data_IF_023891795378
#
_entry.id   IF_023891795378
#
_cell.length_a   1.000
_cell.length_b   1.000
_cell.length_c   1.000
_cell.angle_alpha   90.00
_cell.angle_beta   90.00
_cell.angle_gamma   90.00
#
_symmetry.space_group_name_H-M   'P 1'
#
loop_
_entity.id
_entity.type
_entity.pdbx_description
1 polymer ?
#
# COMPACT_ATOMS: atom_id res chain seq x y z
N UNK A 1 14.96 -7.06 21.35
CA UNK A 1 12.88 -7.49 21.50
C UNK A 1 12.71 -8.10 20.27
N UNK A 2 12.25 -9.55 20.02
CA UNK A 2 12.00 -10.12 18.84
C UNK A 2 10.56 -9.58 18.39
N UNK A 3 10.43 -9.29 16.86
CA UNK A 3 9.53 -8.78 16.24
C UNK A 3 7.86 -10.15 15.96
N UNK A 4 6.89 -9.92 16.26
CA UNK A 4 5.74 -11.17 16.53
C UNK A 4 5.36 -11.16 14.82
N UNK A 5 6.15 -12.16 14.27
CA UNK A 5 6.05 -12.09 12.61
C UNK A 5 4.54 -12.33 12.72
N UNK A 6 4.12 -13.83 13.53
CA UNK A 6 2.58 -13.62 13.24
C UNK A 6 1.61 -12.59 13.30
N UNK A 7 1.84 -11.79 14.20
CA UNK A 7 1.00 -10.34 14.31
C UNK A 7 1.06 -9.62 13.72
N UNK A 8 2.29 -9.12 12.63
CA UNK A 8 2.86 -8.68 11.91
C UNK A 8 1.48 -9.19 10.54
N UNK A 9 1.92 -10.46 10.31
CA UNK A 9 1.20 -10.96 8.98
C UNK A 9 -0.13 -10.89 9.09
N UNK A 10 -0.54 -11.00 9.70
CA UNK A 10 -2.37 -10.34 10.29
C UNK A 10 -2.26 -9.18 10.08
N UNK A 11 -1.86 -8.04 10.91
CA UNK A 11 -2.54 -6.84 10.36
C UNK A 11 -1.85 -6.50 9.24
N UNK A 12 -1.09 -7.24 8.25
CA UNK A 12 -0.61 -6.42 7.05
C UNK A 12 -1.38 -7.38 6.32
N UNK A 13 -2.15 -8.50 6.76
CA UNK A 13 -3.04 -8.99 5.54
C UNK A 13 -4.55 -8.55 5.82
N UNK A 14 -4.81 -8.10 6.79
CA UNK A 14 -5.43 -7.15 6.80
C UNK A 14 -5.67 -5.61 6.29
N UNK A 15 -5.11 -5.46 6.12
CA UNK A 15 -4.59 -3.60 5.81
C UNK A 15 -4.73 -3.98 4.57
N UNK A 16 -4.26 -5.15 4.06
CA UNK A 16 -4.31 -5.40 2.41
C UNK A 16 -5.57 -5.69 2.00
N UNK A 17 -6.53 -6.11 2.38
CA UNK A 17 -7.38 -6.42 2.32
C UNK A 17 -8.43 -5.06 2.44
N UNK A 18 -8.14 -3.93 3.31
CA UNK A 18 -9.09 -2.86 3.32
C UNK A 18 -8.52 -2.06 2.01
N UNK A 19 -6.77 -2.38 1.34
CA UNK A 19 -6.77 -1.22 0.59
C UNK A 19 -7.41 -1.88 -0.78
N UNK A 20 -7.78 -3.17 -0.87
CA UNK A 20 -8.35 -3.58 -1.95
C UNK A 20 -9.59 -3.42 -2.09
N UNK A 21 -10.28 -3.45 -0.96
CA UNK A 21 -11.65 -2.79 -0.78
C UNK A 21 -11.66 -1.37 -1.09
N UNK A 22 -10.86 -0.45 -0.91
CA UNK A 22 -10.89 0.96 -1.11
C UNK A 22 -10.88 1.02 -2.44
N UNK A 23 -10.01 0.85 -3.69
CA UNK A 23 -9.77 0.37 -4.57
C UNK A 23 -11.10 -0.02 -5.34
N UNK A 24 -11.53 -1.25 -5.05
CA UNK A 24 -12.57 -1.90 -5.65
C UNK A 24 -13.92 -0.56 -5.60
N UNK A 25 -14.31 -0.28 -4.32
CA UNK A 25 -14.53 1.15 -4.19
C UNK A 25 -14.69 2.59 -5.45
N UNK A 26 -13.18 2.19 -5.43
CA UNK A 26 -13.14 3.24 -6.54
C UNK A 26 -13.13 3.28 -7.87
N UNK A 27 -13.40 1.71 -8.51
CA UNK A 27 -13.66 1.13 -9.82
C UNK A 27 -12.47 0.83 -10.07
N UNK A 28 -11.22 0.70 -9.49
CA UNK A 28 -10.33 -0.01 -9.70
C UNK A 28 -9.92 -1.21 -8.96
N UNK A 29 -9.08 -2.36 -9.96
CA UNK A 29 -8.23 -3.30 -9.47
C UNK A 29 -7.05 -3.30 -8.88
N UNK A 30 -6.65 -4.51 -8.24
CA UNK A 30 -5.37 -5.02 -7.57
C UNK A 30 -4.21 -4.11 -8.08
N UNK A 31 -4.13 -3.86 -9.09
CA UNK A 31 -3.36 -3.81 -10.28
C UNK A 31 -3.28 -2.27 -10.31
N UNK A 32 -4.38 -1.14 -9.67
CA UNK A 32 -4.68 0.03 -10.03
C UNK A 32 -5.15 0.39 -11.05
N UNK A 33 -5.74 -0.29 -12.26
CA UNK A 33 -5.99 -0.43 -13.03
C UNK A 33 -7.80 0.03 -13.23
N UNK A 34 -8.45 0.66 -13.57
CA UNK A 34 -9.62 1.01 -13.80
C UNK A 34 -10.32 -0.04 -14.23
N UNK A 35 -11.65 -0.50 -14.10
CA UNK A 35 -12.13 -1.79 -14.11
C UNK A 35 -13.63 -1.45 -15.16
N UNK A 36 -13.37 -0.10 -15.64
CA UNK A 36 -14.41 0.27 -16.29
C UNK A 36 -15.91 0.02 -16.16
N UNK A 37 -16.00 -0.53 -14.86
CA UNK A 37 -17.49 -1.21 -14.61
C UNK A 37 -18.12 0.41 -13.83
N UNK A 38 -17.49 1.47 -13.83
CA UNK A 38 -17.84 3.18 -13.38
C UNK A 38 -18.87 3.32 -14.37
N UNK A 39 -19.86 3.61 -13.70
CA UNK A 39 -20.94 4.17 -14.93
C UNK A 39 -21.58 5.82 -15.00
N UNK A 40 -20.48 5.87 -16.14
CA UNK A 40 -20.35 7.83 -16.28
C UNK A 40 -21.22 7.96 -17.26
N UNK A 41 -22.51 6.76 -17.07
CA UNK A 41 -23.52 7.39 -18.26
C UNK A 41 -24.01 8.63 -18.27
N UNK A 42 -24.10 9.46 -17.45
CA UNK A 42 -24.64 10.91 -17.23
C UNK A 42 -23.18 12.05 -17.47
N UNK A 43 -22.40 11.46 -17.75
CA UNK A 43 -20.81 12.24 -18.40
C UNK A 43 -21.28 13.42 -18.96
N UNK A 44 -22.07 13.34 -19.81
CA UNK A 44 -22.08 14.21 -21.32
C UNK A 44 -22.78 15.87 -20.28
N UNK A 45 -23.69 15.95 -19.90
CA UNK A 45 -23.78 17.02 -18.99
C UNK A 45 -22.81 17.56 -18.33
N UNK A 46 -22.15 16.99 -17.85
CA UNK A 46 -20.62 17.67 -16.43
C UNK A 46 -19.43 17.13 -17.08
N UNK A 47 -19.19 17.21 -18.47
CA UNK A 47 -17.60 16.82 -19.20
C UNK A 47 -16.64 17.09 -18.16
N UNK A 48 -16.75 18.61 -17.84
CA UNK A 48 -15.74 19.34 -17.48
C UNK A 48 -15.33 18.57 -15.47
N UNK A 49 -16.62 18.61 -15.05
CA UNK A 49 -16.78 18.20 -13.71
C UNK A 49 -15.92 16.62 -13.71
N UNK A 50 -16.65 15.82 -14.12
CA UNK A 50 -16.30 14.69 -14.43
C UNK A 50 -15.09 14.23 -14.82
N UNK A 51 -14.09 15.33 -15.71
CA UNK A 51 -12.92 15.04 -16.20
C UNK A 51 -11.94 15.58 -14.43
N UNK A 52 -12.59 16.77 -13.97
CA UNK A 52 -11.93 16.75 -12.50
C UNK A 52 -12.22 15.44 -11.37
N UNK A 53 -13.35 15.21 -11.36
CA UNK A 53 -13.39 13.85 -10.20
C UNK A 53 -12.76 12.88 -10.82
N UNK A 54 -12.70 12.55 -12.20
CA UNK A 54 -11.61 11.54 -12.49
C UNK A 54 -10.62 11.76 -12.44
N UNK A 55 -9.78 12.95 -12.40
CA UNK A 55 -8.31 13.15 -11.96
C UNK A 55 -7.80 12.64 -10.58
N UNK A 56 -8.65 13.36 -9.69
CA UNK A 56 -9.08 13.10 -8.12
C UNK A 56 -9.08 11.70 -7.69
N UNK A 57 -10.01 10.83 -8.44
CA UNK A 57 -9.92 9.32 -8.37
C UNK A 57 -8.74 8.50 -8.75
N UNK A 58 -7.93 8.90 -9.90
CA UNK A 58 -6.85 8.44 -10.27
C UNK A 58 -5.93 8.79 -9.33
N UNK A 59 -5.73 9.84 -8.82
CA UNK A 59 -4.67 9.91 -7.96
C UNK A 59 -4.96 9.40 -6.72
N UNK A 60 -6.19 9.02 -5.89
CA UNK A 60 -6.45 8.44 -5.16
C UNK A 60 -5.81 6.66 -5.00
N UNK A 61 -5.91 6.44 -6.31
CA UNK A 61 -5.90 4.99 -6.48
C UNK A 61 -4.70 4.66 -6.99
N UNK A 62 -3.83 5.89 -7.57
CA UNK A 62 -2.35 5.87 -7.35
C UNK A 62 -1.80 5.39 -6.19
N UNK A 63 -2.09 6.55 -4.63
CA UNK A 63 -1.89 6.53 -3.06
C UNK A 63 -2.25 5.12 -3.01
N UNK A 64 -3.30 4.45 -3.19
CA UNK A 64 -3.68 3.19 -2.52
C UNK A 64 -2.86 2.06 -3.23
N UNK A 65 -2.75 1.99 -4.63
CA UNK A 65 -1.66 0.98 -5.55
C UNK A 65 -0.37 1.40 -4.53
N UNK A 66 0.06 2.19 -4.17
CA UNK A 66 1.72 2.40 -3.54
C UNK A 66 1.93 1.59 -2.36
N UNK A 67 0.42 1.88 -1.39
CA UNK A 67 0.34 1.49 -0.44
C UNK A 67 0.17 -0.22 0.14
N UNK A 68 -0.77 -0.53 -1.16
CA UNK A 68 -0.58 -2.11 -1.21
C UNK A 68 0.46 -2.55 -1.62
N UNK A 69 1.23 -1.65 -3.16
CA UNK A 69 2.73 -2.69 -2.99
C UNK A 69 3.86 -2.69 -1.82
N UNK A 70 3.22 -1.87 -0.58
CA UNK A 70 4.56 -1.51 0.44
C UNK A 70 4.06 -2.68 1.01
N UNK A 71 2.56 -2.94 1.28
CA UNK A 71 2.28 -4.48 2.16
C UNK A 71 2.33 -5.30 1.62
N UNK A 72 2.37 -5.84 0.31
CA UNK A 72 2.92 -7.16 -0.80
C UNK A 72 4.34 -7.30 -0.50
N UNK A 73 4.86 -6.12 -0.46
CA UNK A 73 6.50 -6.13 -0.16
C UNK A 73 7.05 -6.74 1.03
N UNK A 74 5.79 -6.36 2.57
CA UNK A 74 6.66 -6.33 3.69
C UNK A 74 5.91 -8.26 3.77
N UNK A 75 4.82 -8.43 2.84
CA UNK A 75 4.70 -9.58 2.99
C UNK A 75 5.30 -10.92 2.98
N UNK A 76 6.30 -10.13 1.88
CA UNK A 76 7.05 -11.22 0.88
C UNK A 76 8.10 -11.29 1.97
N UNK A 77 8.86 -9.99 2.11
CA UNK A 77 9.81 -10.13 3.31
C UNK A 77 9.34 -11.07 4.80
N UNK A 78 8.13 -11.18 5.33
CA UNK A 78 8.25 -12.39 5.94
C UNK A 78 7.95 -13.96 5.20
N UNK A 79 7.61 -13.80 3.98
CA UNK A 79 7.92 -15.17 3.40
C UNK A 79 9.12 -15.45 3.20
N UNK A 80 10.39 -14.75 2.31
CA UNK A 80 11.89 -15.18 2.52
C UNK A 80 12.48 -14.70 3.58
N UNK A 81 11.99 -14.67 4.91
CA UNK A 81 12.71 -14.63 6.24
C UNK A 81 13.74 -13.03 6.33
N UNK A 82 13.52 -12.02 5.36
CA UNK A 82 14.04 -11.01 5.71
C UNK A 82 12.78 -9.67 6.31
N UNK A 83 12.02 -9.82 6.99
CA UNK A 83 11.09 -8.98 7.51
C UNK A 83 11.63 -8.41 8.87
N UNK A 84 11.93 -6.83 8.83
CA UNK A 84 12.28 -6.28 10.15
C UNK A 84 14.01 -5.87 9.79
N UNK A 85 14.73 -6.70 8.21
CA UNK A 85 16.10 -6.40 7.94
C UNK A 85 16.24 -5.21 6.89
N UNK A 86 16.62 -4.34 7.26
CA UNK A 86 16.93 -3.25 6.59
C UNK A 86 17.80 -3.48 5.19
N UNK A 87 16.84 -3.43 3.70
CA UNK A 87 17.05 -3.74 3.07
C UNK A 87 18.84 -3.21 2.45
N UNK A 88 19.06 -2.22 3.00
CA UNK A 88 19.61 -1.45 2.25
C UNK A 88 21.43 -2.00 2.80
N UNK A 89 21.52 -1.67 4.57
CA UNK A 89 22.38 -1.97 5.29
C UNK A 89 22.62 -3.60 5.77
N UNK A 90 21.67 -4.16 5.91
CA UNK A 90 21.53 -5.09 6.35
C UNK A 90 21.31 -5.37 8.16
N UNK A 91 20.92 -4.14 8.56
CA UNK A 91 21.23 -4.55 10.11
C UNK A 91 19.31 -4.59 10.13
N UNK A 92 19.06 -4.89 11.83
CA UNK A 92 17.92 -4.82 12.50
C UNK A 92 17.18 -3.87 12.17
N UNK A 93 16.16 -3.13 11.61
CA UNK A 93 15.07 -2.36 11.86
C UNK A 93 14.99 -1.20 13.17
N UNK A 94 14.25 -2.39 13.90
CA UNK A 94 14.06 -2.74 15.13
C UNK A 94 12.66 -3.03 15.28
N UNK A 95 12.06 -3.53 16.46
CA UNK A 95 10.65 -4.15 16.68
C UNK A 95 9.88 -2.61 17.37
N UNK A 96 10.28 -1.51 17.71
CA UNK A 96 9.56 -0.49 17.87
C UNK A 96 8.69 0.06 16.63
N UNK A 97 9.83 0.12 15.58
CA UNK A 97 9.93 0.89 14.15
C UNK A 97 9.10 -0.23 13.10
N UNK A 98 9.07 -1.40 13.63
CA UNK A 98 8.48 -1.96 12.89
C UNK A 98 7.02 -2.16 13.45
N UNK A 99 6.38 -1.99 14.60
CA UNK A 99 5.08 -2.07 15.16
C UNK A 99 4.56 -0.42 14.62
N UNK A 100 5.32 0.76 14.92
CA UNK A 100 4.81 1.62 14.38
C UNK A 100 4.37 1.75 13.04
N UNK A 101 5.70 1.20 12.01
CA UNK A 101 5.33 1.40 10.24
C UNK A 101 5.51 -0.08 10.02
N UNK A 102 5.03 -1.24 9.89
CA UNK A 102 5.31 -2.65 9.54
C UNK A 102 5.39 -2.36 7.93
N UNK A 103 5.25 -1.82 6.97
CA UNK A 103 6.10 -1.74 5.56
C UNK A 103 7.41 -1.07 5.74
N UNK A 104 7.84 -0.83 6.49
CA UNK A 104 9.43 -0.51 6.82
C UNK A 104 10.32 -1.35 6.22
N UNK A 105 10.79 -0.92 5.18
CA UNK A 105 11.76 -1.50 4.84
C UNK A 105 13.75 -1.21 5.01
N UNK A 106 13.31 0.38 5.50
CA UNK A 106 14.69 0.79 5.92
C UNK A 106 14.86 0.89 7.17
N UNK A 107 16.05 1.09 7.74
CA UNK A 107 16.44 1.39 9.10
C UNK A 107 16.30 3.02 9.37
N UNK A 108 16.51 3.86 10.60
CA UNK A 108 16.35 5.18 10.60
C UNK A 108 17.66 5.51 9.89
N UNK A 109 18.18 5.14 9.92
CA UNK A 109 19.95 5.66 9.40
C UNK A 109 19.89 6.05 8.20
N UNK A 110 19.27 4.49 7.22
CA UNK A 110 19.26 4.75 5.41
C UNK A 110 18.18 5.62 4.84
N UNK A 111 17.27 5.55 5.82
CA UNK A 111 15.86 6.30 5.18
C UNK A 111 15.98 7.53 5.35
N UNK A 112 16.90 8.61 6.47
CA UNK A 112 17.49 9.40 6.70
C UNK A 112 18.35 10.18 5.54
N UNK A 113 18.70 9.12 4.96
CA UNK A 113 19.92 9.39 3.97
C UNK A 113 19.74 9.32 2.72
N UNK A 114 18.25 8.94 2.75
CA UNK A 114 17.62 8.38 1.07
C UNK A 114 17.07 9.91 0.89
#
# INVERSE_FOLDING_TARGET
MTIDIVSAEANLKEEREKLLHQLHELGADENGDLTGDVDYGDAFADAAAATAERTEVLGLVDTLKRLLEDVDGALDRIGDGSYGVCAECGKDIGSARMEFRPTSRLCVDCKSNS
#
